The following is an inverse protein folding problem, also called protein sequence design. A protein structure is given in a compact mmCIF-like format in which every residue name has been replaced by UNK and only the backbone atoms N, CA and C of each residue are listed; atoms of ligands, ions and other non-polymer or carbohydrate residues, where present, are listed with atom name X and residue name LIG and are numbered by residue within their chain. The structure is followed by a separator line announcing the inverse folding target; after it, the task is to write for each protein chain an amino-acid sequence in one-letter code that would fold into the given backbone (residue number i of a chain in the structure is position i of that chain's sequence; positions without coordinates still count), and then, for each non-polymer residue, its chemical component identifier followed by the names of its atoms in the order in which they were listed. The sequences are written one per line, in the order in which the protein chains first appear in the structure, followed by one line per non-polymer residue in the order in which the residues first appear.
data_IF_348817536307
#
_entry.id   IF_348817536307
#
_cell.length_a   1.000
_cell.length_b   1.000
_cell.length_c   1.000
_cell.angle_alpha   90.00
_cell.angle_beta   90.00
_cell.angle_gamma   90.00
#
_symmetry.space_group_name_H-M   'P 1'
#
loop_
_entity.id
_entity.type
_entity.pdbx_description
1 polymer ?
#
# COMPACT_ATOMS: atom_id res chain seq x y z
N UNK A 1 -27.82 8.63 -23.75
CA UNK A 1 -27.19 8.62 -24.88
C UNK A 1 -26.12 7.22 -24.74
N UNK A 2 -26.85 6.42 -25.36
CA UNK A 2 -26.04 4.54 -25.09
C UNK A 2 -24.71 5.05 -26.02
N UNK A 3 -23.86 4.63 -24.74
CA UNK A 3 -22.30 4.56 -24.86
C UNK A 3 -22.09 3.04 -25.40
N UNK A 4 -21.05 2.98 -26.30
CA UNK A 4 -20.73 1.85 -26.94
C UNK A 4 -20.59 0.91 -26.08
N UNK A 5 -20.81 -0.28 -25.87
CA UNK A 5 -20.60 -1.24 -24.74
C UNK A 5 -19.02 -1.48 -24.28
N UNK A 6 -17.99 -1.15 -24.83
CA UNK A 6 -16.66 -1.14 -24.35
C UNK A 6 -16.57 0.60 -22.97
N UNK A 7 -17.03 1.14 -24.24
CA UNK A 7 -17.03 2.69 -22.76
C UNK A 7 -17.66 2.62 -21.73
N UNK A 8 -18.55 2.03 -21.91
CA UNK A 8 -19.90 1.35 -20.16
C UNK A 8 -18.99 0.84 -19.35
N UNK A 9 -18.02 -0.64 -20.41
CA UNK A 9 -17.29 -1.13 -19.17
C UNK A 9 -16.16 -0.78 -18.81
N UNK A 10 -15.73 -0.22 -19.14
CA UNK A 10 -14.45 1.19 -18.98
C UNK A 10 -15.05 2.40 -17.91
N UNK A 11 -16.21 2.71 -18.18
CA UNK A 11 -17.02 3.64 -17.39
C UNK A 11 -17.29 2.90 -15.83
N UNK A 12 -17.90 1.65 -16.04
CA UNK A 12 -18.20 0.40 -15.00
C UNK A 12 -16.78 0.38 -13.86
N UNK A 13 -15.82 -0.11 -14.63
CA UNK A 13 -14.09 -0.02 -14.17
C UNK A 13 -13.44 1.20 -13.49
N UNK A 14 -13.61 1.80 -13.85
CA UNK A 14 -13.30 3.23 -13.26
C UNK A 14 -14.10 3.72 -11.90
N UNK A 15 -15.83 3.18 -11.98
CA UNK A 15 -16.41 3.51 -10.92
C UNK A 15 -16.13 2.90 -9.24
N UNK A 16 -16.05 1.56 -10.00
CA UNK A 16 -15.87 0.39 -9.01
C UNK A 16 -14.13 0.63 -8.30
N UNK A 17 -13.21 0.69 -9.31
CA UNK A 17 -11.67 0.61 -8.82
C UNK A 17 -11.71 2.05 -8.55
N UNK A 18 -12.24 3.18 -8.86
CA UNK A 18 -11.80 4.79 -8.74
C UNK A 18 -10.72 5.18 -9.59
N UNK A 19 -9.93 4.47 -10.52
CA UNK A 19 -8.96 4.46 -11.41
C UNK A 19 -8.15 3.39 -12.29
N UNK A 20 -8.52 3.19 -13.85
CA UNK A 20 -8.28 2.39 -14.81
C UNK A 20 -6.69 2.79 -15.80
N UNK A 21 -6.12 2.14 -15.76
CA UNK A 21 -4.54 2.63 -16.69
C UNK A 21 -5.00 2.04 -18.34
N UNK A 22 -4.62 2.86 -18.88
CA UNK A 22 -4.74 2.78 -20.56
C UNK A 22 -4.28 1.32 -20.82
N UNK A 23 -2.86 0.42 -20.47
CA UNK A 23 -2.65 -0.63 -20.59
C UNK A 23 -3.23 -1.87 -19.77
N UNK A 24 -3.47 -1.90 -18.69
CA UNK A 24 -4.86 -2.71 -18.19
C UNK A 24 -5.71 -2.71 -19.26
N UNK A 25 -6.58 -1.60 -19.27
CA UNK A 25 -7.83 -1.63 -20.62
C UNK A 25 -6.97 -2.65 -21.64
N UNK A 26 -6.71 -1.92 -22.41
CA UNK A 26 -6.05 -2.43 -23.67
C UNK A 26 -5.75 -4.06 -23.59
N UNK A 27 -4.94 -4.60 -22.71
CA UNK A 27 -5.13 -6.11 -22.36
C UNK A 27 -6.43 -6.38 -22.04
N UNK A 28 -7.33 -6.16 -21.19
CA UNK A 28 -8.52 -6.95 -20.98
C UNK A 28 -9.38 -6.84 -22.35
N UNK A 29 -9.33 -5.60 -23.20
CA UNK A 29 -10.17 -5.54 -23.89
C UNK A 29 -9.65 -6.03 -25.11
N UNK A 30 -8.07 -6.77 -25.55
CA UNK A 30 -7.57 -7.13 -26.16
C UNK A 30 -7.22 -6.25 -27.36
N UNK A 31 -7.22 -4.68 -27.12
CA UNK A 31 -7.13 -3.61 -28.23
C UNK A 31 -5.92 -2.85 -28.16
N UNK A 32 -5.66 -1.66 -28.77
CA UNK A 32 -4.18 -1.34 -28.72
C UNK A 32 -4.61 -0.33 -27.87
N UNK A 33 -3.65 0.91 -27.41
CA UNK A 33 -3.44 1.30 -26.52
C UNK A 33 -4.14 2.90 -26.83
N UNK A 34 -3.48 3.19 -28.11
CA UNK A 34 -4.35 4.19 -29.04
C UNK A 34 -6.04 4.43 -28.93
N UNK A 35 -6.61 3.04 -28.93
CA UNK A 35 -7.96 2.54 -28.72
C UNK A 35 -8.28 3.17 -27.98
N UNK A 36 -7.79 2.52 -26.63
CA UNK A 36 -8.22 2.85 -25.15
C UNK A 36 -7.82 4.67 -25.04
N UNK A 37 -6.91 5.41 -25.52
CA UNK A 37 -6.82 6.45 -25.42
C UNK A 37 -8.29 7.22 -25.78
N UNK A 38 -8.78 6.96 -27.10
CA UNK A 38 -9.56 7.28 -27.84
C UNK A 38 -10.76 7.57 -27.18
N UNK A 39 -11.14 5.95 -26.89
CA UNK A 39 -11.91 6.16 -25.89
C UNK A 39 -12.60 6.58 -24.30
N UNK A 40 -11.15 7.08 -23.57
CA UNK A 40 -11.43 7.80 -23.03
C UNK A 40 -11.12 8.74 -22.86
N UNK A 41 -10.66 9.59 -23.87
CA UNK A 41 -10.97 11.02 -24.01
C UNK A 41 -12.65 11.28 -24.53
N UNK A 42 -12.95 10.22 -25.19
CA UNK A 42 -14.53 10.32 -25.69
C UNK A 42 -15.16 10.61 -24.02
N UNK A 43 -15.53 9.89 -23.07
CA UNK A 43 -15.89 9.63 -21.73
C UNK A 43 -15.52 11.00 -21.04
N UNK A 44 -13.76 11.48 -21.48
CA UNK A 44 -13.65 12.40 -20.29
C UNK A 44 -14.43 13.78 -21.13
N UNK A 45 -14.18 14.02 -22.48
CA UNK A 45 -15.24 15.09 -22.85
C UNK A 45 -16.65 15.27 -22.81
N UNK A 46 -17.20 13.65 -22.11
CA UNK A 46 -18.64 13.91 -22.01
C UNK A 46 -18.78 13.98 -20.39
N UNK A 47 -17.55 14.63 -19.40
CA UNK A 47 -17.76 14.59 -18.47
C UNK A 47 -18.01 13.16 -17.55
N UNK A 48 -17.76 12.06 -17.72
CA UNK A 48 -18.24 10.78 -17.35
C UNK A 48 -16.60 9.91 -16.68
N UNK A 49 -15.43 10.82 -17.50
CA UNK A 49 -14.29 10.14 -16.63
C UNK A 49 -13.39 11.47 -16.56
N UNK A 50 -12.30 11.51 -15.58
CA UNK A 50 -11.14 12.36 -15.17
C UNK A 50 -9.84 11.90 -16.09
N UNK A 51 -9.53 12.69 -16.87
CA UNK A 51 -7.87 12.77 -17.77
C UNK A 51 -7.26 12.51 -16.61
N UNK A 52 -6.35 11.17 -16.73
CA UNK A 52 -4.87 11.06 -15.26
C UNK A 52 -3.72 10.76 -16.42
N UNK A 53 -2.70 11.13 -15.29
CA UNK A 53 -1.01 10.27 -16.23
C UNK A 53 -1.50 8.81 -16.94
N UNK A 54 -1.51 8.14 -18.07
CA UNK A 54 -1.40 6.92 -18.23
C UNK A 54 -2.95 6.35 -17.80
N UNK A 55 -3.71 6.84 -17.94
CA UNK A 55 -4.82 6.40 -17.07
C UNK A 55 -6.67 7.72 -16.96
N UNK A 56 -6.90 7.00 -16.59
CA UNK A 56 -8.54 7.78 -16.37
C UNK A 56 -8.73 7.43 -14.73
N UNK A 57 -9.45 8.11 -14.12
CA UNK A 57 -10.53 8.01 -12.96
C UNK A 57 -11.94 8.41 -13.53
N UNK A 58 -12.73 8.05 -12.29
CA UNK A 58 -14.15 8.14 -12.07
C UNK A 58 -14.18 9.62 -11.81
N UNK A 59 -15.18 10.33 -12.03
CA UNK A 59 -15.84 11.87 -12.00
C UNK A 59 -15.78 11.99 -10.42
N UNK A 60 -16.87 11.19 -10.07
CA UNK A 60 -17.08 11.08 -8.82
C UNK A 60 -15.74 10.65 -7.62
N UNK A 61 -14.62 9.68 -7.90
CA UNK A 61 -13.61 9.47 -7.10
C UNK A 61 -12.44 10.76 -6.32
N UNK A 62 -12.51 10.77 -5.20
CA UNK A 62 -11.53 11.87 -4.92
C UNK A 62 -10.33 11.89 -5.29
N UNK A 63 -9.29 12.50 -5.25
CA UNK A 63 -8.02 12.65 -6.00
C UNK A 63 -6.90 11.65 -4.82
N UNK A 64 -7.45 11.53 -3.39
CA UNK A 64 -6.65 10.49 -3.31
C UNK A 64 -6.75 9.25 -3.21
N UNK A 65 -8.57 8.61 -3.46
CA UNK A 65 -9.02 7.77 -4.01
C UNK A 65 -8.04 7.14 -4.97
N UNK A 66 -8.08 7.84 -6.26
CA UNK A 66 -7.61 7.78 -7.78
C UNK A 66 -6.11 7.40 -7.13
N UNK A 67 -5.73 8.18 -6.38
CA UNK A 67 -4.37 8.02 -6.11
C UNK A 67 -3.61 6.51 -5.79
N UNK A 68 -4.46 5.88 -4.53
CA UNK A 68 -4.78 4.55 -3.81
C UNK A 68 -5.12 3.41 -4.97
N UNK A 69 -5.85 3.93 -5.86
CA UNK A 69 -6.36 2.79 -6.81
C UNK A 69 -5.26 2.37 -7.99
N UNK A 70 -4.36 3.43 -8.25
CA UNK A 70 -3.03 3.68 -8.82
C UNK A 70 -2.09 3.13 -8.13
N UNK A 71 -1.63 3.10 -7.27
CA UNK A 71 -1.06 2.66 -6.42
C UNK A 71 -0.88 1.64 -5.96
N UNK A 72 -2.20 0.62 -6.10
CA UNK A 72 -2.58 -0.21 -5.82
C UNK A 72 -2.49 -1.25 -7.32
N UNK A 73 -2.54 -0.70 -8.64
CA UNK A 73 -2.29 -1.22 -9.70
C UNK A 73 -0.71 -1.14 -10.13
N UNK A 74 0.11 -0.62 -9.78
CA UNK A 74 1.37 0.04 -10.01
C UNK A 74 2.28 -1.35 -9.29
N UNK A 75 3.08 -1.49 -9.96
CA UNK A 75 3.88 -2.00 -9.64
C UNK A 75 3.86 -3.50 -8.60
N UNK A 76 2.95 -4.62 -9.38
CA UNK A 76 1.61 -5.11 -8.33
C UNK A 76 2.58 -6.97 -8.22
N UNK A 77 3.19 -7.26 -9.26
CA UNK A 77 4.13 -8.78 -9.68
C UNK A 77 5.83 -8.25 -8.20
N UNK A 78 5.94 -6.83 -7.83
CA UNK A 78 7.12 -6.46 -7.39
C UNK A 78 6.47 -6.49 -5.89
N UNK A 79 5.29 -6.05 -5.76
CA UNK A 79 4.41 -6.24 -4.38
C UNK A 79 4.03 -7.35 -4.11
N UNK A 80 3.86 -8.31 -4.59
CA UNK A 80 3.40 -9.54 -4.54
C UNK A 80 5.00 -10.54 -3.99
N UNK A 81 6.27 -10.42 -4.61
CA UNK A 81 6.82 -11.09 -4.68
C UNK A 81 7.29 -10.91 -3.12
N UNK A 82 7.66 -9.16 -2.70
CA UNK A 82 7.77 -8.82 -1.40
C UNK A 82 6.74 -9.07 -0.56
N UNK A 83 5.56 -9.45 -0.69
CA UNK A 83 4.33 -9.99 -0.02
C UNK A 83 4.37 -11.34 0.66
N UNK A 84 4.87 -12.64 -0.33
CA UNK A 84 5.06 -13.41 -0.30
C UNK A 84 6.45 -13.93 0.52
N UNK A 85 7.62 -13.35 0.06
CA UNK A 85 8.88 -13.65 1.23
C UNK A 85 8.78 -12.63 2.45
N UNK A 86 8.18 -11.86 2.93
CA UNK A 86 7.72 -11.11 4.24
C UNK A 86 6.43 -12.35 5.04
N UNK A 87 5.56 -12.99 4.06
CA UNK A 87 4.90 -13.70 4.88
C UNK A 87 5.44 -15.28 5.08
N UNK A 88 6.46 -15.24 4.47
CA UNK A 88 7.10 -16.65 4.22
C UNK A 88 7.91 -16.58 6.38
N UNK A 89 8.30 -15.78 6.46
CA UNK A 89 8.90 -15.42 7.98
C UNK A 89 7.99 -14.77 9.29
N UNK A 90 6.65 -15.06 8.74
CA UNK A 90 5.60 -15.01 9.79
C UNK A 90 5.48 -15.82 10.24
N UNK A 91 5.91 -16.98 11.79
CA UNK A 91 5.17 -18.06 12.11
C UNK A 91 2.99 -17.97 12.44
N UNK A 92 2.91 -19.10 12.47
CA UNK A 92 1.28 -19.16 12.74
C UNK A 92 1.46 -18.76 14.23
N UNK A 93 0.40 -18.53 14.89
CA UNK A 93 -0.09 -18.02 15.79
C UNK A 93 0.44 -16.45 16.47
N UNK A 94 1.08 -15.87 15.40
CA UNK A 94 2.25 -14.71 15.58
C UNK A 94 0.96 -13.63 15.52
N UNK A 95 1.68 -12.42 16.61
CA UNK A 95 0.69 -11.25 16.84
C UNK A 95 1.62 -10.03 15.56
N UNK A 96 0.68 -9.10 14.90
CA UNK A 96 1.11 -8.21 13.81
C UNK A 96 0.57 -7.40 14.04
N UNK A 97 1.38 -5.58 13.83
CA UNK A 97 0.69 -4.99 12.83
C UNK A 97 0.89 -4.95 12.19
N UNK A 98 -0.31 -3.99 10.93
CA UNK A 98 -0.40 -3.91 9.44
C UNK A 98 -0.61 -2.54 9.47
N UNK A 99 0.16 -1.27 8.93
CA UNK A 99 -0.02 -0.43 8.52
C UNK A 99 -0.64 -0.29 7.08
N UNK A 100 -0.92 1.18 6.90
CA UNK A 100 -1.69 1.76 5.80
C UNK A 100 -0.46 1.54 4.63
N UNK A 101 -1.02 0.58 3.08
CA UNK A 101 -0.42 0.51 2.65
C UNK A 101 -0.84 -0.25 1.44
N UNK A 102 -0.68 -0.29 0.32
CA UNK A 102 -1.02 -0.84 -0.97
C UNK A 102 -0.49 -2.49 -0.90
N UNK A 103 1.30 -2.11 -0.48
CA UNK A 103 1.86 -3.12 -0.32
C UNK A 103 1.67 -3.84 0.85
N UNK A 104 1.05 -3.64 1.92
CA UNK A 104 1.11 -4.36 3.58
C UNK A 104 -0.26 -5.03 2.82
N UNK A 105 -1.57 -4.55 2.19
CA UNK A 105 -2.71 -5.30 1.72
C UNK A 105 -2.40 -6.16 0.63
N UNK A 106 -1.19 -6.51 0.37
CA UNK A 106 -0.58 -7.54 -0.62
C UNK A 106 -0.39 -8.60 0.48
N UNK A 107 0.37 -8.38 1.53
CA UNK A 107 0.95 -9.06 2.73
C UNK A 107 -0.07 -9.73 3.36
N UNK A 108 -1.18 -8.67 3.46
CA UNK A 108 -2.11 -9.11 4.15
C UNK A 108 -2.92 -10.11 3.47
N UNK A 109 -2.94 -10.44 1.81
CA UNK A 109 -3.63 -11.52 1.41
C UNK A 109 -2.56 -12.50 1.47
N UNK A 110 -1.42 -12.73 1.14
CA UNK A 110 -0.39 -13.77 1.91
C UNK A 110 -1.08 -14.38 2.88
N UNK A 111 -0.49 -13.81 3.97
CA UNK A 111 -1.13 -14.48 5.33
C UNK A 111 -2.18 -15.06 5.71
N UNK A 112 -3.05 -14.82 4.76
CA UNK A 112 -4.51 -15.79 4.47
C UNK A 112 -4.12 -17.43 4.59
N UNK A 113 -2.68 -17.72 3.97
CA UNK A 113 -2.10 -19.18 4.15
C UNK A 113 -1.99 -19.26 5.51
N UNK A 114 -1.58 -18.63 6.73
CA UNK A 114 -1.54 -18.59 8.10
C UNK A 114 -2.67 -19.28 9.02
N UNK A 115 -2.33 -19.78 10.17
CA UNK A 115 -3.20 -19.74 11.00
C UNK A 115 -2.99 -19.72 12.11
N UNK A 116 -4.36 -19.14 12.96
CA UNK A 116 -4.28 -18.29 14.27
C UNK A 116 -3.62 -16.53 14.45
N UNK A 117 -3.32 -16.11 13.42
CA UNK A 117 -3.01 -14.98 13.85
C UNK A 117 -3.25 -13.66 14.44
N UNK A 118 -3.00 -12.76 15.51
CA UNK A 118 -3.63 -12.02 16.09
C UNK A 118 -3.57 -10.25 15.68
N UNK A 119 -3.75 -9.47 14.42
CA UNK A 119 -3.74 -8.36 13.59
C UNK A 119 -4.31 -7.39 14.33
N UNK A 120 -3.50 -6.17 14.58
CA UNK A 120 -3.94 -5.17 14.57
C UNK A 120 -3.23 -4.38 13.33
N UNK A 121 -4.27 -3.22 13.27
CA UNK A 121 -4.06 -2.84 11.51
C UNK A 121 -4.86 -1.17 11.62
N UNK A 122 -4.40 -0.61 11.50
CA UNK A 122 -5.33 0.79 11.39
C UNK A 122 -5.88 1.02 9.46
N UNK A 123 -5.65 -0.33 8.63
CA UNK A 123 -6.23 -0.09 7.07
C UNK A 123 -7.26 -1.31 7.41
N UNK A 124 -8.63 -0.20 6.78
CA UNK A 124 -9.76 -0.99 6.55
C UNK A 124 -9.69 -2.13 5.60
N UNK A 125 -8.94 -1.63 4.40
CA UNK A 125 -9.20 -3.09 3.53
C UNK A 125 -8.28 -4.17 4.23
N UNK A 126 -6.84 -4.12 4.69
CA UNK A 126 -6.25 -5.12 5.74
C UNK A 126 -7.48 -6.34 6.58
N UNK A 127 -8.06 -4.78 7.31
CA UNK A 127 -9.28 -5.60 7.89
C UNK A 127 -10.04 -6.20 7.47
N UNK A 128 -11.02 -5.79 6.69
CA UNK A 128 -11.88 -6.38 5.89
C UNK A 128 -11.60 -7.70 5.41
N UNK A 129 -10.25 -7.83 4.60
CA UNK A 129 -9.72 -9.07 3.88
C UNK A 129 -9.48 -10.03 5.30
N UNK A 130 -8.74 -10.11 6.18
CA UNK A 130 -8.30 -10.73 7.19
C UNK A 130 -9.44 -11.21 8.19
N UNK A 131 -10.74 -10.09 8.46
CA UNK A 131 -11.46 -10.84 9.23
C UNK A 131 -12.14 -11.63 9.00
N UNK A 132 -12.28 -12.27 7.45
CA UNK A 132 -13.33 -13.43 7.06
C UNK A 132 -12.73 -14.33 7.87
N UNK A 133 -11.65 -14.89 7.94
CA UNK A 133 -11.05 -16.13 8.28
C UNK A 133 -11.33 -16.21 10.00
N UNK A 134 -11.88 -17.18 9.78
CA UNK A 134 -12.32 -17.83 11.60
C UNK A 134 -11.62 -18.17 12.42
N UNK A 135 -10.27 -18.33 12.14
CA UNK A 135 -9.11 -18.43 13.25
C UNK A 135 -8.28 -17.51 13.70
N UNK A 136 -8.55 -15.97 12.64
CA UNK A 136 -7.86 -15.14 12.89
C UNK A 136 -8.74 -14.02 13.79
N UNK A 137 -7.66 -13.33 15.00
CA UNK A 137 -8.42 -12.37 15.45
C UNK A 137 -7.85 -10.91 15.05
N UNK A 138 -9.09 -9.74 14.54
CA UNK A 138 -8.41 -8.52 13.96
C UNK A 138 -9.25 -7.48 14.40
N UNK A 139 -7.98 -6.86 15.34
CA UNK A 139 -8.71 -5.46 15.80
C UNK A 139 -7.98 -4.09 14.96
N UNK A 140 -9.41 -3.46 14.87
CA UNK A 140 -8.99 -2.21 13.80
C UNK A 140 -9.08 -1.08 14.71
N UNK A 141 -7.44 -0.10 14.37
CA UNK A 141 -8.19 1.31 14.97
C UNK A 141 -9.19 2.14 14.69
N UNK A 142 -9.38 2.50 15.73
CA UNK A 142 -10.57 3.89 15.52
C UNK A 142 -9.86 5.10 15.04
N UNK A 143 -10.82 6.39 14.62
CA UNK A 143 -9.85 7.44 14.65
C UNK A 143 -10.55 7.83 12.69
N UNK A 144 -10.37 8.89 12.33
CA UNK A 144 -10.54 9.04 11.38
C UNK A 144 -10.40 8.45 10.44
N UNK A 145 -11.15 8.12 9.50
CA UNK A 145 -11.28 7.68 8.26
C UNK A 145 -10.88 8.43 6.55
N UNK A 146 -9.46 7.95 6.07
CA UNK A 146 -9.30 8.95 4.97
C UNK A 146 -9.92 7.82 3.70
N UNK A 147 -10.01 8.26 2.63
CA UNK A 147 -10.85 7.89 1.47
C UNK A 147 -9.91 6.82 0.75
N UNK A 148 -8.83 6.86 0.95
CA UNK A 148 -7.85 5.51 0.43
C UNK A 148 -7.84 3.95 1.38
N UNK A 149 -8.81 4.21 2.69
CA UNK A 149 -9.42 3.24 3.80
C UNK A 149 -8.70 3.23 5.07
N UNK A 150 -7.37 4.35 5.05
CA UNK A 150 -6.51 4.07 6.21
C UNK A 150 -7.22 5.20 7.31
N UNK A 151 -6.89 4.94 8.24
CA UNK A 151 -7.17 4.87 9.59
C UNK A 151 -6.32 6.20 10.51
N UNK A 152 -6.49 7.21 10.83
CA UNK A 152 -5.46 8.09 11.58
C UNK A 152 -6.19 8.50 12.36
N UNK A 153 -4.95 9.65 12.98
CA UNK A 153 -5.68 10.36 14.18
C UNK A 153 -5.25 9.94 15.39
N UNK A 154 -4.80 10.78 16.64
CA UNK A 154 -4.56 10.76 18.28
C UNK A 154 -5.76 8.79 18.37
N UNK A 155 -6.60 8.92 18.60
CA UNK A 155 -7.49 7.71 19.18
C UNK A 155 -6.80 6.68 18.18
N UNK A 156 -6.06 6.72 17.04
CA UNK A 156 -5.48 5.31 16.36
C UNK A 156 -4.22 5.20 16.93
N UNK A 157 -3.71 6.42 17.45
CA UNK A 157 -2.09 6.36 18.11
C UNK A 157 -2.29 5.76 19.43
N UNK A 158 -3.49 6.29 20.10
CA UNK A 158 -3.18 5.81 21.80
C UNK A 158 -4.10 4.15 21.50
N UNK A 159 -5.05 3.77 20.95
CA UNK A 159 -5.16 3.03 20.69
C UNK A 159 -3.98 1.66 20.06
N UNK A 160 -3.00 2.20 19.28
CA UNK A 160 -1.96 1.08 18.77
C UNK A 160 -1.12 1.26 20.15
N UNK A 161 -0.44 2.14 20.89
CA UNK A 161 0.23 1.71 21.89
C UNK A 161 0.11 1.04 23.17
N UNK A 162 -1.29 0.39 23.30
CA UNK A 162 -1.77 0.13 23.73
C UNK A 162 -1.54 -1.82 24.09
N UNK A 163 -1.22 -2.40 22.67
CA UNK A 163 -0.49 -3.30 22.12
C UNK A 163 0.89 -3.74 21.88
N UNK A 164 1.80 -4.27 22.13
CA UNK A 164 2.81 -4.48 22.02
C UNK A 164 2.92 -6.61 21.05
N UNK A 165 3.67 -6.25 19.90
CA UNK A 165 3.54 -7.34 19.01
C UNK A 165 4.51 -8.03 18.44
N UNK A 166 4.36 -8.90 18.10
CA UNK A 166 5.90 -10.04 17.40
C UNK A 166 6.09 -9.00 16.74
N UNK A 167 5.38 -8.88 15.42
CA UNK A 167 5.96 -8.09 14.30
C UNK A 167 5.14 -6.94 13.92
N UNK A 168 5.98 -5.71 13.21
CA UNK A 168 5.21 -4.77 12.46
C UNK A 168 5.86 -5.06 11.34
N UNK A 169 4.53 -4.88 10.46
CA UNK A 169 4.27 -4.98 8.75
C UNK A 169 4.47 -3.99 8.07
N UNK A 170 5.61 -2.84 8.07
CA UNK A 170 5.20 -1.37 7.52
C UNK A 170 5.38 -1.20 6.08
N UNK A 171 4.66 -0.46 5.82
CA UNK A 171 4.68 0.64 4.19
C UNK A 171 5.62 1.38 4.22
N UNK A 172 6.01 2.42 3.15
CA UNK A 172 6.33 3.70 3.19
C UNK A 172 6.15 4.61 2.08
N UNK A 173 5.96 5.68 1.87
CA UNK A 173 6.00 6.17 0.73
C UNK A 173 7.39 6.85 -0.15
N UNK A 174 8.36 7.05 0.86
CA UNK A 174 9.69 7.47 0.37
C UNK A 174 10.72 7.08 0.91
N UNK A 175 12.47 6.56 0.72
CA UNK A 175 12.87 6.61 1.15
C UNK A 175 13.97 7.69 0.60
N UNK A 176 14.70 8.66 0.90
CA UNK A 176 15.89 9.46 0.95
C UNK A 176 16.86 8.54 0.65
N UNK A 177 18.23 9.24 0.59
CA UNK A 177 20.04 8.70 0.21
C UNK A 177 20.16 8.84 1.61
N UNK A 178 19.63 9.47 1.98
CA UNK A 178 20.36 9.89 3.83
C UNK A 178 19.55 8.61 4.99
N UNK A 179 18.84 7.85 4.48
CA UNK A 179 18.23 6.89 4.72
C UNK A 179 16.83 7.05 5.40
N UNK A 180 16.02 8.65 5.02
CA UNK A 180 15.28 9.05 6.45
C UNK A 180 13.71 8.02 5.37
N UNK A 181 13.01 7.94 5.92
CA UNK A 181 11.99 7.37 6.21
C UNK A 181 10.80 8.15 5.98
N UNK A 182 10.12 8.54 4.60
CA UNK A 182 9.24 10.05 4.24
C UNK A 182 7.81 9.50 3.80
N UNK A 183 6.82 10.14 4.38
CA UNK A 183 5.00 10.20 3.90
C UNK A 183 4.75 11.70 3.34
N UNK A 184 3.69 11.69 3.60
CA UNK A 184 2.88 12.81 2.93
C UNK A 184 2.14 12.96 3.76
N UNK A 185 1.60 12.29 4.71
CA UNK A 185 0.55 12.99 6.05
C UNK A 185 1.25 12.61 7.63
N UNK A 186 1.25 13.85 7.90
CA UNK A 186 1.82 13.63 9.66
C UNK A 186 1.09 12.72 10.07
N UNK A 187 -0.44 12.42 9.96
CA UNK A 187 -1.50 12.00 10.92
C UNK A 187 -0.96 10.14 10.76
N UNK A 188 -0.58 9.97 9.62
CA UNK A 188 -0.31 8.45 9.11
C UNK A 188 1.59 8.48 9.89
N UNK A 189 2.25 8.70 9.60
CA UNK A 189 3.64 8.73 9.95
C UNK A 189 3.50 8.89 11.99
N UNK A 190 2.57 10.01 12.54
CA UNK A 190 2.21 9.31 13.95
C UNK A 190 1.74 8.34 14.39
N UNK A 191 0.83 7.67 13.17
CA UNK A 191 0.43 6.17 13.95
C UNK A 191 1.22 4.88 13.55
N UNK A 192 1.90 5.26 12.55
CA UNK A 192 3.37 4.36 12.04
C UNK A 192 4.67 4.42 13.16
N UNK A 193 4.45 5.92 14.13
CA UNK A 193 5.83 5.93 14.47
C UNK A 193 5.02 4.45 15.77
N UNK A 194 3.84 4.94 15.97
CA UNK A 194 3.31 3.97 17.28
C UNK A 194 3.80 2.58 17.13
N UNK A 195 3.56 2.32 15.49
CA UNK A 195 3.49 0.81 15.15
C UNK A 195 4.94 0.16 15.20
N UNK A 196 5.84 1.08 14.54
CA UNK A 196 7.18 0.52 15.10
C UNK A 196 7.67 0.13 16.20
N UNK A 197 7.66 1.41 17.49
CA UNK A 197 8.08 1.69 18.65
C UNK A 197 7.23 0.65 19.51
N UNK A 198 6.39 0.00 18.72
CA UNK A 198 5.70 -1.14 20.12
C UNK A 198 5.44 -2.77 19.16
N UNK A 199 6.40 -2.88 18.30
CA UNK A 199 7.02 -4.48 17.58
C UNK A 199 8.01 -4.39 18.31
N UNK A 200 8.37 -5.76 18.75
CA UNK A 200 10.08 -6.92 18.29
C UNK A 200 10.62 -6.59 18.02
N UNK A 201 9.88 -6.77 16.24
CA UNK A 201 10.90 -6.90 15.06
C UNK A 201 9.60 -6.01 13.73
N UNK A 202 10.45 -5.28 13.08
CA UNK A 202 9.91 -4.29 12.22
C UNK A 202 10.28 -4.60 10.96
N UNK A 203 10.22 -5.03 10.11
CA UNK A 203 9.62 -5.26 8.49
C UNK A 203 8.90 -4.18 7.44
N UNK A 204 10.24 -3.87 7.06
CA UNK A 204 9.65 -2.71 5.72
C UNK A 204 9.60 -3.07 4.47
N UNK A 205 8.21 -3.41 3.71
CA UNK A 205 7.81 -3.89 3.09
C UNK A 205 8.16 -2.58 1.87
N UNK A 206 9.25 -2.64 1.05
CA UNK A 206 8.92 -1.04 -0.24
C UNK A 206 9.30 -2.08 -1.14
N UNK A 207 8.80 -1.27 -2.44
CA UNK A 207 8.74 -1.84 -3.78
C UNK A 207 9.93 -0.50 -4.56
N UNK A 208 10.86 -0.58 -5.36
CA UNK A 208 12.16 -0.08 -5.90
C UNK A 208 11.52 1.28 -6.19
N UNK A 209 10.61 1.91 -6.66
CA UNK A 209 10.14 2.89 -6.83
C UNK A 209 9.85 3.88 -5.42
N UNK A 210 9.98 3.36 -4.43
CA UNK A 210 9.73 4.49 -3.69
C UNK A 210 11.37 4.86 -2.77
N UNK A 211 12.48 4.68 -3.54
CA UNK A 211 13.81 4.91 -3.16
C UNK A 211 14.20 5.86 -4.01
N UNK A 212 14.82 7.31 -3.08
CA UNK A 212 14.63 8.52 -3.91
C UNK A 212 13.62 9.11 -4.04
N UNK A 213 12.02 8.90 -3.52
CA UNK A 213 11.31 9.76 -3.85
C UNK A 213 10.74 10.83 -2.61
N UNK A 214 10.13 12.01 -3.51
CA UNK A 214 10.35 13.24 -2.56
C UNK A 214 8.79 13.37 -1.50
N UNK A 215 8.74 12.35 -0.66
CA UNK A 215 7.73 13.02 0.35
C UNK A 215 8.36 14.73 1.43
N UNK A 216 7.15 14.65 2.55
CA UNK A 216 7.53 16.01 3.32
C UNK A 216 7.98 15.21 4.66
N UNK A 217 7.00 14.60 4.97
CA UNK A 217 6.65 14.15 6.34
C UNK A 217 7.97 13.28 6.62
N UNK A 218 8.66 13.49 7.63
CA UNK A 218 9.95 12.51 7.90
C UNK A 218 9.13 11.52 8.94
N UNK A 219 9.03 9.94 8.90
CA UNK A 219 8.68 9.27 10.03
C UNK A 219 9.61 8.99 10.95
N UNK A 220 10.99 8.48 10.25
CA UNK A 220 12.01 8.44 11.28
C UNK A 220 13.17 8.11 10.37
N UNK A 221 14.48 7.28 10.61
CA UNK A 221 15.68 6.58 9.97
C UNK A 221 15.14 5.31 9.42
N UNK A 222 15.80 4.66 8.41
CA UNK A 222 16.06 2.68 8.00
C UNK A 222 16.36 2.45 9.39
N UNK A 223 16.99 3.16 10.07
CA UNK A 223 17.82 2.57 11.24
C UNK A 223 16.91 1.86 12.76
N UNK A 224 15.21 2.62 12.31
CA UNK A 224 14.21 2.24 13.08
C UNK A 224 13.81 0.71 12.53
N UNK A 225 14.47 0.30 11.90
CA UNK A 225 13.68 -1.01 11.18
C UNK A 225 14.43 -2.50 11.10
N UNK A 226 14.08 -3.72 11.50
CA UNK A 226 15.25 -4.65 11.61
C UNK A 226 15.62 -5.25 10.39
N UNK A 227 14.58 -5.19 9.01
CA UNK A 227 14.67 -5.78 7.87
C UNK A 227 13.54 -4.98 6.98
N UNK A 228 14.50 -5.09 6.01
CA UNK A 228 13.70 -4.44 4.98
C UNK A 228 13.25 -4.83 3.37
N UNK A 229 12.37 -5.36 3.05
CA UNK A 229 12.32 -6.21 1.97
C UNK A 229 11.90 -5.71 0.41
N UNK A 230 12.28 -5.64 -0.83
CA UNK A 230 12.57 -5.14 -1.78
C UNK A 230 12.74 -5.77 -2.65
N UNK A 231 12.01 -5.41 -4.01
CA UNK A 231 12.75 -6.09 -5.63
C UNK A 231 13.88 -5.62 -6.57
N UNK A 232 14.80 -4.76 -5.55
CA UNK A 232 15.63 -4.49 -6.42
C UNK A 232 16.98 -3.82 -5.60
N UNK A 233 18.30 -3.78 -5.99
CA UNK A 233 19.09 -3.00 -4.97
C UNK A 233 18.91 -1.99 -4.94
N UNK A 234 19.00 -1.28 -3.53
CA UNK A 234 18.91 -0.07 -3.09
C UNK A 234 20.50 0.38 -3.59
N UNK A 235 20.89 2.09 -3.58
CA UNK A 235 21.92 2.51 -3.75
C UNK A 235 22.73 2.23 -3.07
N UNK A 236 24.51 2.55 -3.70
CA UNK A 236 25.56 1.91 -2.31
C UNK A 236 25.45 2.97 -0.80
N UNK A 237 24.48 4.29 -1.14
CA UNK A 237 24.23 4.83 0.08
C UNK A 237 23.62 3.99 0.77
N UNK A 238 22.59 4.00 0.74
CA UNK A 238 21.56 2.87 1.58
C UNK A 238 21.92 1.95 2.07
N UNK A 239 22.67 1.15 1.14
CA UNK A 239 22.49 -0.31 1.30
C UNK A 239 24.10 0.00 3.06
N UNK A 240 24.78 0.68 2.61
CA UNK A 240 25.74 0.98 3.69
C UNK A 240 25.30 1.95 4.78
N UNK A 241 24.05 2.64 4.89
CA UNK A 241 23.72 2.39 5.62
C UNK A 241 22.85 1.16 6.36
N UNK A 242 22.14 0.68 5.45
CA UNK A 242 21.40 -0.44 5.89
C UNK A 242 22.82 -1.46 7.20
N UNK A 243 23.69 -1.42 6.57
CA UNK A 243 24.66 -2.28 7.13
C UNK A 243 24.67 -1.82 8.22
N UNK A 244 25.16 -0.04 8.67
CA UNK A 244 25.51 0.42 9.83
C UNK A 244 24.90 0.10 10.70
N UNK A 245 23.73 0.29 10.98
CA UNK A 245 22.25 -0.11 11.71
C UNK A 245 22.05 -1.03 11.52
N UNK A 246 23.09 -2.24 11.24
CA UNK A 246 22.58 -3.71 11.32
C UNK A 246 21.40 -4.34 10.54
N UNK A 247 20.28 -3.68 9.99
CA UNK A 247 19.22 -3.71 9.51
C UNK A 247 19.93 -4.83 7.96
N UNK A 248 18.75 -5.36 8.20
CA UNK A 248 18.93 -6.96 7.44
C UNK A 248 18.35 -6.46 5.74
N UNK A 249 19.18 -6.71 4.96
CA UNK A 249 18.44 -6.63 3.53
C UNK A 249 18.00 -7.74 2.83
N UNK A 250 16.55 -7.98 2.31
CA UNK A 250 16.15 -9.12 2.06
C UNK A 250 15.71 -8.64 0.17
N UNK A 251 16.17 -9.08 -0.29
CA UNK A 251 16.31 -9.18 -2.03
C UNK A 251 15.42 -9.81 -2.66
N UNK A 252 14.29 -9.55 -3.15
CA UNK A 252 13.05 -10.60 -3.58
C UNK A 252 12.72 -10.39 -5.17
#
# INVERSE_FOLDING_TARGET
MTLPPRQHDILELARERGYVSIDELAQAFAVTPQTIRRDINQLAEQGLLRRTHGGAASESSSTQNTAYSMRAGQMRDEKQRIAAAIAAQIPNHASLFINIGTTTEAIARELLGHKGLKIITNNLHVAAQLSAKADFEVLLAGGTVRSDGGIVGQAAVDFIQQFKVDFALVGISGIDEDGSLLDFDYQEVRVSQAIISNARQVFLAVDSSKFGRNAVVRLGSVALVDRVFTDATPSAAINRLLTEHKVHLDLV
#
